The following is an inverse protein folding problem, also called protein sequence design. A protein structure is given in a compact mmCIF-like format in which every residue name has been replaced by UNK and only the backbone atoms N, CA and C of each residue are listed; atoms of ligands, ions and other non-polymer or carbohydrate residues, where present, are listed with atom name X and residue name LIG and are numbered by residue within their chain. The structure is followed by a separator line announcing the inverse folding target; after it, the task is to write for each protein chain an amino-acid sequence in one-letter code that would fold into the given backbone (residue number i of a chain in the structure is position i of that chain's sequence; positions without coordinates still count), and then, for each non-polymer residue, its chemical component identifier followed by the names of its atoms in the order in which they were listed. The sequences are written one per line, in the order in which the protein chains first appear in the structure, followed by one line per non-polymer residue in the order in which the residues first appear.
data_IF_714828463181
#
_entry.id   IF_714828463181
#
_cell.length_a   1.000
_cell.length_b   1.000
_cell.length_c   1.000
_cell.angle_alpha   90.00
_cell.angle_beta   90.00
_cell.angle_gamma   90.00
#
_symmetry.space_group_name_H-M   'P 1'
#
loop_
_entity.id
_entity.type
_entity.pdbx_description
1 polymer ?
#
# COMPACT_ATOMS: atom_id res chain seq x y z
N UNK A 1 12.65 -21.11 -2.20
CA UNK A 1 11.26 -21.09 -3.05
C UNK A 1 11.50 -21.43 -4.76
N UNK A 2 11.01 -22.64 -4.95
CA UNK A 2 10.93 -22.75 -6.27
C UNK A 2 10.03 -21.83 -7.31
N UNK A 3 10.25 -21.58 -9.06
CA UNK A 3 9.77 -20.60 -9.46
C UNK A 3 8.57 -21.17 -10.03
N UNK A 4 7.98 -23.07 -9.51
CA UNK A 4 6.76 -23.56 -9.70
C UNK A 4 6.05 -23.23 -8.35
N UNK A 5 6.71 -23.14 -7.02
CA UNK A 5 5.92 -22.63 -6.15
C UNK A 5 5.55 -21.18 -5.52
N UNK A 6 6.47 -20.45 -6.39
CA UNK A 6 6.05 -18.92 -6.48
C UNK A 6 4.74 -18.78 -7.52
N UNK A 7 4.78 -19.64 -8.52
CA UNK A 7 3.45 -19.02 -9.58
C UNK A 7 2.68 -19.74 -9.04
N UNK A 8 2.71 -21.06 -8.86
CA UNK A 8 1.13 -21.01 -7.95
C UNK A 8 0.54 -20.45 -6.41
N UNK A 9 1.63 -20.32 -5.42
CA UNK A 9 1.53 -19.36 -4.67
C UNK A 9 0.70 -18.30 -4.87
N UNK A 10 0.99 -17.25 -6.02
CA UNK A 10 0.42 -16.28 -6.54
C UNK A 10 -0.48 -15.91 -7.14
N UNK A 11 -0.49 -17.33 -8.06
CA UNK A 11 -2.07 -17.86 -8.47
C UNK A 11 -3.10 -18.45 -7.36
N UNK A 12 -2.52 -18.41 -6.14
CA UNK A 12 -3.52 -18.90 -5.12
C UNK A 12 -4.12 -17.94 -4.68
N UNK A 13 -3.20 -16.74 -4.36
CA UNK A 13 -3.59 -15.84 -3.81
C UNK A 13 -4.83 -14.59 -4.37
N UNK A 14 -4.15 -14.59 -6.17
CA UNK A 14 -5.88 -14.66 -6.84
C UNK A 14 -6.88 -14.87 -6.86
N UNK A 15 -7.00 -16.28 -6.70
CA UNK A 15 -7.73 -17.04 -6.33
C UNK A 15 -8.93 -16.77 -4.96
N UNK A 16 -8.14 -16.51 -4.30
CA UNK A 16 -8.55 -15.99 -3.08
C UNK A 16 -8.90 -14.90 -2.88
N UNK A 17 -8.61 -14.01 -3.71
CA UNK A 17 -8.85 -12.64 -4.18
C UNK A 17 -10.09 -12.59 -4.43
N UNK A 18 -11.13 -13.54 -5.74
CA UNK A 18 -12.53 -13.87 -6.24
C UNK A 18 -12.75 -14.23 -5.01
N UNK A 19 -12.94 -15.59 -4.67
CA UNK A 19 -13.27 -16.35 -3.90
C UNK A 19 -14.29 -15.38 -2.78
N UNK A 20 -13.13 -14.51 -1.55
CA UNK A 20 -13.72 -13.58 -1.11
C UNK A 20 -14.95 -12.71 -1.41
N UNK A 21 -14.54 -12.16 -2.92
CA UNK A 21 -15.16 -11.32 -3.36
C UNK A 21 -16.73 -12.24 -3.78
N UNK A 22 -16.41 -13.48 -4.26
CA UNK A 22 -17.90 -13.83 -4.35
C UNK A 22 -18.74 -14.32 -3.38
N UNK A 23 -18.20 -14.52 -1.93
CA UNK A 23 -18.21 -15.02 -0.66
C UNK A 23 -19.23 -13.68 -0.68
N UNK A 24 -18.91 -12.52 -0.26
CA UNK A 24 -19.67 -11.52 0.14
C UNK A 24 -20.72 -10.59 -1.12
N UNK A 25 -20.17 -11.26 -2.71
CA UNK A 25 -21.59 -10.58 -3.93
C UNK A 25 -22.83 -12.02 -3.36
N UNK A 26 -22.69 -13.25 -2.71
CA UNK A 26 -23.41 -14.17 -2.49
C UNK A 26 -24.48 -14.23 -1.12
N UNK A 27 -23.85 -12.91 -0.27
CA UNK A 27 -24.43 -12.21 1.01
C UNK A 27 -25.20 -10.75 0.57
N UNK A 28 -26.43 -10.98 0.40
CA UNK A 28 -26.67 -9.70 0.42
C UNK A 28 -27.02 -8.51 1.22
N UNK A 29 -27.29 -9.05 2.47
CA UNK A 29 -26.37 -8.54 3.87
C UNK A 29 -25.33 -7.49 3.79
N UNK A 30 -24.19 -9.13 3.63
CA UNK A 30 -22.69 -8.24 4.13
C UNK A 30 -22.58 -7.70 2.55
N UNK A 31 -23.08 -7.53 1.50
CA UNK A 31 -23.01 -6.30 -0.09
C UNK A 31 -23.54 -5.47 0.20
N UNK A 32 -24.78 -5.17 1.07
CA UNK A 32 -25.20 -3.96 1.40
C UNK A 32 -24.31 -3.10 1.77
N UNK A 33 -24.08 -3.75 3.01
CA UNK A 33 -23.13 -3.20 3.99
C UNK A 33 -21.53 -2.87 3.26
N UNK A 34 -20.97 -3.95 3.08
CA UNK A 34 -19.57 -3.40 2.25
C UNK A 34 -19.74 -2.52 1.27
N UNK A 35 -20.46 -2.60 0.50
CA UNK A 35 -20.86 -0.99 -0.35
C UNK A 35 -21.48 -0.06 0.34
N UNK A 36 -22.13 0.21 1.28
CA UNK A 36 -22.47 1.96 2.10
C UNK A 36 -21.09 2.07 2.45
N UNK A 37 -20.17 1.30 3.00
CA UNK A 37 -18.74 1.47 3.73
C UNK A 37 -17.90 1.74 2.45
N UNK A 38 -18.03 0.82 1.45
CA UNK A 38 -17.50 1.51 0.17
C UNK A 38 -17.61 3.05 -0.31
N UNK A 39 -19.01 2.96 0.06
CA UNK A 39 -19.41 4.79 -0.79
C UNK A 39 -18.79 5.82 0.06
N UNK A 40 -19.02 5.91 1.43
CA UNK A 40 -18.74 6.14 2.51
C UNK A 40 -17.45 6.84 2.33
N UNK A 41 -16.10 5.59 2.14
CA UNK A 41 -15.20 5.65 1.92
C UNK A 41 -14.90 6.27 0.86
N UNK A 42 -15.32 6.41 -0.32
CA UNK A 42 -15.15 7.15 -1.63
C UNK A 42 -15.46 8.64 -1.39
N UNK A 43 -16.25 8.84 -0.65
CA UNK A 43 -16.91 10.26 -0.38
C UNK A 43 -15.55 10.90 0.69
N UNK A 44 -15.34 10.36 1.45
CA UNK A 44 -14.08 10.39 2.44
C UNK A 44 -13.11 11.02 1.73
N UNK A 45 -12.68 9.95 0.82
CA UNK A 45 -11.29 10.15 0.05
C UNK A 45 -11.43 11.24 -1.08
N UNK A 46 -12.72 11.60 -1.52
CA UNK A 46 -12.61 12.63 -2.28
C UNK A 46 -12.88 14.16 -1.46
N UNK A 47 -13.15 14.23 -0.65
CA UNK A 47 -13.36 14.79 0.50
C UNK A 47 -11.71 15.41 0.94
N UNK A 48 -11.25 14.33 1.29
CA UNK A 48 -9.49 14.63 1.54
C UNK A 48 -9.14 14.63 0.31
N UNK A 49 -8.84 14.19 -0.54
CA UNK A 49 -8.39 14.50 -1.50
C UNK A 49 -8.80 16.23 -2.03
N UNK A 50 -9.79 16.71 -2.03
CA UNK A 50 -9.87 18.17 -2.16
C UNK A 50 -9.48 19.24 -1.35
N UNK A 51 -9.40 18.75 0.10
CA UNK A 51 -8.40 19.06 1.40
C UNK A 51 -7.22 19.53 1.12
N UNK A 52 -6.57 18.20 0.30
CA UNK A 52 -5.16 18.44 0.44
C UNK A 52 -4.91 19.23 -0.50
N UNK A 53 -5.67 19.10 -1.98
CA UNK A 53 -5.18 19.91 -3.29
C UNK A 53 -5.99 21.51 -2.64
N UNK A 54 -6.49 21.62 -2.04
CA UNK A 54 -6.62 23.20 -1.59
C UNK A 54 -5.47 23.74 -0.74
N UNK A 55 -5.41 22.85 0.37
CA UNK A 55 -4.15 23.06 1.00
C UNK A 55 -2.82 23.40 0.09
N UNK A 56 -2.45 22.11 -0.67
CA UNK A 56 -1.17 22.64 -1.48
C UNK A 56 -1.17 24.29 -2.47
N UNK A 57 -2.38 24.11 -2.70
CA UNK A 57 -2.54 25.21 -3.81
C UNK A 57 -2.40 26.10 -3.10
N UNK A 58 -3.42 26.75 -1.57
CA UNK A 58 -2.86 27.89 -1.11
C UNK A 58 -1.27 27.53 -0.86
N UNK A 59 -0.53 26.89 -0.11
CA UNK A 59 0.84 26.83 0.15
C UNK A 59 1.31 27.60 -0.91
N UNK A 60 1.31 27.06 -2.55
CA UNK A 60 2.17 27.56 -3.50
C UNK A 60 1.61 29.02 -4.08
N UNK A 61 0.43 29.46 -4.03
CA UNK A 61 -0.22 30.97 -4.32
C UNK A 61 0.49 31.92 -3.11
N UNK A 62 0.66 31.01 -1.95
CA UNK A 62 1.67 31.64 -0.84
C UNK A 62 3.02 32.29 -1.24
N UNK A 63 3.57 30.63 -1.72
CA UNK A 63 4.92 30.73 -2.05
C UNK A 63 5.31 31.54 -3.24
N UNK A 64 4.29 31.64 -3.65
CA UNK A 64 4.56 32.61 -5.46
C UNK A 64 4.12 34.15 -5.30
N UNK A 65 3.52 34.73 -4.32
CA UNK A 65 3.50 35.91 -3.86
C UNK A 65 5.07 36.44 -2.50
N UNK A 66 5.00 35.43 -1.77
CA UNK A 66 6.51 35.23 -0.77
C UNK A 66 7.87 35.45 -2.05
N UNK A 67 7.82 34.77 -3.37
CA UNK A 67 8.87 34.69 -4.07
C UNK A 67 9.06 35.66 -4.56
N UNK A 68 7.14 36.22 -5.54
CA UNK A 68 7.70 37.37 -6.13
C UNK A 68 8.15 38.82 -5.14
N UNK A 69 7.70 38.68 -3.91
CA UNK A 69 8.11 40.25 -3.06
C UNK A 69 9.41 40.12 -2.99
N UNK A 70 9.95 38.57 -2.94
CA UNK A 70 11.79 39.02 -2.49
C UNK A 70 12.63 39.16 -3.99
N UNK A 71 12.01 38.28 -4.73
CA UNK A 71 12.51 38.38 -6.34
C UNK A 71 12.65 40.28 -6.73
N UNK A 72 11.80 40.99 -6.66
CA UNK A 72 11.62 42.18 -6.65
C UNK A 72 12.56 42.72 -5.39
N UNK A 73 13.18 42.52 -5.18
CA UNK A 73 15.06 43.21 -4.65
C UNK A 73 15.90 42.37 -5.08
N UNK A 74 15.72 41.69 -5.89
CA UNK A 74 16.74 40.94 -6.70
C UNK A 74 17.11 41.12 -7.95
N UNK A 75 16.17 41.92 -8.56
CA UNK A 75 16.17 42.21 -10.11
C UNK A 75 16.10 41.38 -10.72
N UNK A 76 15.36 40.30 -10.49
CA UNK A 76 15.24 38.98 -11.12
C UNK A 76 13.95 39.13 -12.23
N UNK A 77 13.79 38.44 -13.27
CA UNK A 77 12.56 38.75 -14.44
C UNK A 77 11.69 38.13 -13.79
N UNK A 78 10.51 38.64 -14.17
CA UNK A 78 9.41 37.99 -13.82
C UNK A 78 8.83 36.46 -14.26
N UNK A 79 9.39 36.44 -15.34
CA UNK A 79 8.91 35.50 -16.32
C UNK A 79 9.51 34.09 -15.29
N UNK A 80 10.91 33.77 -15.10
CA UNK A 80 11.27 32.92 -14.22
C UNK A 80 10.26 32.68 -13.04
N UNK A 81 9.95 33.55 -12.51
CA UNK A 81 8.94 32.88 -11.43
C UNK A 81 7.71 32.40 -11.86
N UNK A 82 7.31 32.74 -12.85
CA UNK A 82 6.09 32.11 -12.99
C UNK A 82 6.46 30.84 -13.78
N UNK A 83 7.06 30.82 -14.30
CA UNK A 83 7.92 29.72 -14.78
C UNK A 83 7.98 28.22 -13.89
N UNK A 84 8.95 29.04 -12.43
CA UNK A 84 8.89 28.46 -11.34
C UNK A 84 7.13 27.88 -11.01
N UNK A 85 6.66 28.78 -11.00
CA UNK A 85 4.82 28.35 -10.32
C UNK A 85 4.64 27.28 -10.86
N UNK A 86 4.15 27.54 -12.66
CA UNK A 86 3.83 26.91 -12.91
C UNK A 86 4.59 25.91 -13.60
N UNK A 87 6.05 25.00 -13.27
CA UNK A 87 6.28 23.93 -13.12
C UNK A 87 6.33 23.18 -11.37
N UNK A 88 5.66 24.02 -10.58
CA UNK A 88 5.36 23.53 -9.31
C UNK A 88 4.04 23.19 -9.12
N UNK A 89 3.08 23.70 -9.96
CA UNK A 89 1.95 23.75 -9.83
C UNK A 89 1.41 22.33 -10.58
N UNK A 90 2.12 21.56 -11.71
CA UNK A 90 2.58 20.85 -12.73
C UNK A 90 2.68 19.63 -11.58
N UNK A 91 3.90 19.96 -11.21
CA UNK A 91 4.17 18.36 -10.09
C UNK A 91 3.30 18.84 -9.26
N UNK A 92 2.87 19.10 -8.17
CA UNK A 92 1.63 19.28 -7.31
C UNK A 92 0.56 18.20 -7.58
N UNK A 93 0.22 18.68 -9.07
CA UNK A 93 -1.15 17.99 -9.69
C UNK A 93 -0.77 16.58 -9.88
N UNK A 94 0.64 16.08 -10.57
CA UNK A 94 1.01 14.90 -10.72
C UNK A 94 1.09 14.13 -9.45
N UNK A 95 1.70 14.50 -8.40
CA UNK A 95 1.74 14.38 -6.88
C UNK A 95 0.40 13.74 -6.59
N UNK A 96 -0.52 14.98 -6.36
CA UNK A 96 -1.78 14.05 -6.35
C UNK A 96 -2.53 13.58 -6.60
N UNK A 97 -2.24 13.44 -8.22
CA UNK A 97 -2.98 11.77 -9.19
C UNK A 97 -1.75 10.69 -8.47
N UNK A 98 -0.63 10.33 -8.59
CA UNK A 98 0.07 9.24 -8.34
C UNK A 98 -0.17 8.86 -7.31
N UNK A 99 -0.43 10.26 -5.69
CA UNK A 99 -0.78 9.60 -4.18
C UNK A 99 -1.99 8.77 -3.99
N UNK A 100 -2.82 8.50 -5.02
CA UNK A 100 -4.14 7.99 -4.61
C UNK A 100 -3.88 6.98 -3.53
N UNK A 101 -3.02 5.86 -3.52
CA UNK A 101 -2.71 5.18 -2.19
C UNK A 101 -2.45 5.88 -0.84
N UNK A 102 -1.50 6.61 -1.06
CA UNK A 102 -1.22 7.40 0.20
C UNK A 102 -1.89 8.47 0.87
N UNK A 103 -3.52 8.57 -0.01
CA UNK A 103 -4.36 9.47 0.79
C UNK A 103 -5.65 8.19 0.95
N UNK A 104 -5.52 7.06 1.07
CA UNK A 104 -6.60 5.84 1.21
C UNK A 104 -5.63 5.13 2.62
N UNK A 105 -3.91 4.91 2.21
CA UNK A 105 -3.81 4.91 3.27
C UNK A 105 -3.69 5.91 5.18
N UNK A 106 -3.64 7.21 4.30
CA UNK A 106 -3.86 8.15 5.25
C UNK A 106 -5.61 7.94 5.69
N UNK A 107 -6.16 7.42 4.75
CA UNK A 107 -7.70 7.93 5.14
C UNK A 107 -7.91 6.40 6.43
N UNK A 108 -7.06 5.45 6.13
CA UNK A 108 -7.70 4.05 6.98
C UNK A 108 -6.61 4.29 7.85
N UNK A 109 -5.85 4.91 8.52
CA UNK A 109 -5.63 5.76 9.89
C UNK A 109 -5.87 6.51 10.41
N UNK A 110 -6.89 7.54 9.82
CA UNK A 110 -7.77 8.86 10.61
C UNK A 110 -9.12 8.11 10.90
N UNK A 111 -9.20 7.18 9.74
CA UNK A 111 -10.74 6.94 9.94
C UNK A 111 -10.43 5.46 9.87
N UNK A 112 -10.39 4.84 10.70
CA UNK A 112 -10.20 3.09 11.07
C UNK A 112 -11.46 2.32 10.68
N UNK A 113 -12.43 3.08 10.94
CA UNK A 113 -13.75 2.22 11.33
C UNK A 113 -14.64 1.55 10.18
N UNK A 114 -14.53 2.11 9.00
CA UNK A 114 -14.83 1.69 8.12
C UNK A 114 -13.89 0.19 7.10
N UNK A 115 -12.94 0.27 7.12
CA UNK A 115 -12.20 -0.78 6.72
C UNK A 115 -12.15 -1.90 7.57
N UNK A 116 -11.79 -1.53 9.15
CA UNK A 116 -11.94 -2.49 10.02
C UNK A 116 -13.72 -3.31 10.22
N UNK A 117 -14.65 -2.46 10.17
CA UNK A 117 -15.96 -3.10 9.90
C UNK A 117 -16.06 -3.86 8.67
N UNK A 118 -15.68 -3.25 7.41
CA UNK A 118 -15.63 -4.38 6.35
C UNK A 118 -15.15 -5.50 6.56
N UNK A 119 -13.60 -5.68 7.03
CA UNK A 119 -12.78 -6.66 7.45
C UNK A 119 -13.66 -8.25 8.59
N UNK A 120 -14.10 -7.33 9.58
CA UNK A 120 -14.38 -8.44 10.87
C UNK A 120 -16.39 -8.80 10.35
N UNK A 121 -17.07 -7.98 9.54
CA UNK A 121 -18.14 -8.23 8.99
C UNK A 121 -18.49 -9.22 7.75
N UNK A 122 -17.24 -9.19 7.22
CA UNK A 122 -17.11 -10.37 6.05
C UNK A 122 -16.03 -11.40 6.73
N UNK A 123 -15.46 -11.70 7.80
CA UNK A 123 -14.65 -12.17 8.58
C UNK A 123 -15.26 -13.24 9.82
N UNK A 124 -16.81 -12.66 9.94
CA UNK A 124 -18.15 -13.51 10.41
C UNK A 124 -19.02 -14.74 9.72
N UNK A 125 -18.11 -14.17 8.48
CA UNK A 125 -18.91 -15.31 7.03
C UNK A 125 -17.98 -16.55 7.65
N UNK A 126 -16.76 -16.80 7.46
CA UNK A 126 -15.85 -17.59 7.68
C UNK A 126 -15.30 -18.16 8.50
N UNK A 127 -15.42 -17.40 9.98
CA UNK A 127 -15.08 -17.79 10.89
C UNK A 127 -15.76 -16.88 12.51
N UNK A 128 -17.23 -17.21 12.61
CA UNK A 128 -18.15 -16.48 13.49
C UNK A 128 -17.15 -16.23 14.88
N UNK A 129 -16.94 -17.13 15.82
CA UNK A 129 -16.58 -17.23 16.73
C UNK A 129 -14.93 -16.57 16.81
N UNK A 130 -14.32 -17.24 15.80
CA UNK A 130 -12.83 -16.41 15.40
C UNK A 130 -13.16 -15.00 15.68
N UNK A 131 -13.88 -14.22 14.40
CA UNK A 131 -13.85 -12.84 14.28
C UNK A 131 -14.57 -12.08 15.41
N UNK A 132 -15.65 -12.64 15.99
CA UNK A 132 -16.35 -12.14 17.47
C UNK A 132 -15.13 -11.95 18.71
N UNK A 133 -13.84 -13.12 18.61
CA UNK A 133 -12.89 -12.40 20.03
C UNK A 133 -12.03 -11.98 19.55
N UNK A 134 -11.62 -11.60 18.32
CA UNK A 134 -10.76 -10.58 17.35
C UNK A 134 -11.44 -9.04 17.64
N UNK A 135 -12.54 -9.13 16.99
CA UNK A 135 -12.99 -7.49 17.20
C UNK A 135 -13.40 -7.32 18.49
N UNK A 136 -13.31 -8.17 19.79
CA UNK A 136 -13.83 -7.65 20.93
C UNK A 136 -12.31 -7.31 21.43
N UNK A 137 -11.04 -7.39 20.77
CA UNK A 137 -10.06 -7.12 21.25
C UNK A 137 -9.73 -4.91 21.26
N UNK A 138 -9.37 -5.00 22.21
CA UNK A 138 -8.85 -3.59 22.30
C UNK A 138 -7.47 -3.33 20.77
N UNK A 139 -7.34 -2.41 20.36
CA UNK A 139 -6.02 -2.07 19.06
C UNK A 139 -4.74 -1.98 20.05
N UNK A 140 -3.87 -2.90 20.14
CA UNK A 140 -2.55 -2.69 19.83
C UNK A 140 -2.23 -1.61 19.70
N UNK A 141 -2.38 -0.60 18.79
CA UNK A 141 -1.74 0.53 18.04
C UNK A 141 -2.30 1.59 17.84
N UNK A 142 -1.84 2.48 18.45
CA UNK A 142 -2.36 3.86 17.95
C UNK A 142 -2.20 4.54 16.97
N UNK A 143 -3.40 5.14 16.40
CA UNK A 143 -3.91 5.36 15.04
C UNK A 143 -2.91 6.70 14.60
N UNK A 144 -2.72 7.68 15.80
CA UNK A 144 -2.13 8.69 15.78
C UNK A 144 -0.56 8.45 15.57
N UNK A 145 0.39 7.44 16.24
CA UNK A 145 1.65 6.98 16.07
C UNK A 145 1.72 6.38 14.95
N UNK A 146 0.50 5.52 14.23
CA UNK A 146 0.80 5.03 12.79
C UNK A 146 0.87 6.25 11.77
N UNK A 147 0.13 7.24 11.87
CA UNK A 147 -0.30 8.59 11.16
C UNK A 147 1.58 8.87 11.20
N UNK A 148 1.92 9.44 12.48
CA UNK A 148 3.05 9.90 11.65
C UNK A 148 4.54 8.74 11.22
N UNK A 149 4.73 7.45 11.92
CA UNK A 149 4.81 6.78 11.01
C UNK A 149 5.17 6.72 9.49
N UNK A 150 3.67 6.57 8.86
CA UNK A 150 3.63 7.16 7.52
C UNK A 150 4.06 8.28 7.10
N UNK A 151 3.84 9.29 7.38
CA UNK A 151 4.20 10.37 6.70
C UNK A 151 5.93 10.45 7.09
N UNK A 152 6.96 9.91 7.88
CA UNK A 152 7.96 9.87 8.15
C UNK A 152 8.52 9.03 7.62
N UNK A 153 7.95 7.95 7.32
CA UNK A 153 8.25 7.12 6.08
C UNK A 153 8.06 7.09 4.28
N UNK A 154 7.19 8.20 4.33
CA UNK A 154 6.89 8.50 3.10
C UNK A 154 7.68 9.94 2.38
N UNK A 155 8.40 10.11 3.71
CA UNK A 155 9.34 11.59 3.48
C UNK A 155 10.32 10.89 3.16
N UNK A 156 10.78 9.57 4.15
CA UNK A 156 12.06 8.94 3.58
C UNK A 156 11.98 8.10 2.17
N UNK A 157 11.04 7.91 1.72
CA UNK A 157 10.66 7.09 0.56
C UNK A 157 11.24 7.66 -0.54
N UNK A 158 10.78 9.10 -0.45
CA UNK A 158 10.28 10.26 -1.36
C UNK A 158 12.03 10.62 -1.38
N UNK A 159 13.04 10.37 -0.77
CA UNK A 159 14.21 11.50 -0.27
C UNK A 159 15.01 10.01 -1.49
N UNK A 160 14.69 8.74 -0.69
CA UNK A 160 15.51 7.33 -1.34
C UNK A 160 15.11 8.03 -2.88
N UNK A 161 13.81 7.63 -3.14
CA UNK A 161 13.23 7.97 -4.79
C UNK A 161 13.99 9.05 -5.36
N UNK A 162 14.01 10.20 -4.89
CA UNK A 162 14.67 11.06 -5.29
C UNK A 162 16.27 11.03 -5.54
N UNK A 163 17.02 10.83 -4.43
CA UNK A 163 18.44 10.28 -4.67
C UNK A 163 18.39 8.74 -5.93
N UNK A 164 17.69 8.35 -5.63
CA UNK A 164 17.76 7.07 -7.05
C UNK A 164 17.40 7.34 -8.38
N UNK A 165 16.38 8.43 -8.70
CA UNK A 165 16.16 8.72 -9.50
C UNK A 165 18.28 9.78 -10.02
N UNK A 166 18.41 10.73 -8.99
CA UNK A 166 19.44 10.97 -9.60
C UNK A 166 21.18 10.05 -9.68
N UNK A 167 21.23 8.87 -9.00
CA UNK A 167 21.98 8.02 -9.31
C UNK A 167 22.02 6.99 -10.38
N UNK A 168 20.78 6.85 -11.13
CA UNK A 168 20.37 6.53 -12.36
C UNK A 168 20.74 7.10 -13.24
N UNK A 169 21.05 8.95 -13.16
CA UNK A 169 21.73 9.66 -14.17
C UNK A 169 22.98 9.42 -14.43
N UNK A 170 23.77 9.19 -13.07
CA UNK A 170 25.48 8.51 -13.26
C UNK A 170 25.31 7.19 -14.12
N UNK A 171 26.28 7.49 -15.92
CA UNK A 171 26.79 6.67 -15.99
C UNK A 171 27.42 5.64 -15.62
N UNK A 172 27.23 3.98 -15.75
CA UNK A 172 27.26 3.16 -15.34
C UNK A 172 27.13 2.57 -13.83
N UNK A 173 26.71 3.37 -12.85
CA UNK A 173 25.95 3.34 -11.69
C UNK A 173 24.41 2.92 -11.99
N UNK A 174 24.26 3.56 -12.66
CA UNK A 174 22.33 3.42 -13.11
C UNK A 174 22.29 2.18 -13.82
N UNK A 175 23.30 1.39 -14.63
CA UNK A 175 23.07 0.30 -15.08
C UNK A 175 23.36 -0.93 -13.88
N UNK A 176 23.67 -0.75 -12.87
CA UNK A 176 24.13 -2.16 -11.73
C UNK A 176 23.06 -1.94 -10.60
N UNK A 177 22.83 -0.22 -10.39
CA UNK A 177 21.68 0.40 -8.99
C UNK A 177 20.45 -0.85 -9.49
N UNK A 178 19.82 -0.96 -10.39
CA UNK A 178 18.81 -1.56 -10.61
C UNK A 178 18.65 -2.79 -10.23
N UNK A 179 19.04 -4.17 -11.30
CA UNK A 179 19.39 -5.30 -10.82
C UNK A 179 19.87 -5.47 -9.42
N UNK A 180 21.04 -4.65 -8.81
CA UNK A 180 21.22 -4.86 -7.56
C UNK A 180 19.49 -4.48 -6.55
N UNK A 181 18.96 -3.32 -6.69
CA UNK A 181 18.23 -3.15 -5.84
C UNK A 181 17.08 -4.02 -5.79
N UNK A 182 16.93 -4.58 -7.05
CA UNK A 182 15.76 -5.85 -7.65
C UNK A 182 16.08 -7.41 -6.60
N UNK A 183 17.48 -6.92 -6.59
CA UNK A 183 17.95 -8.45 -6.02
C UNK A 183 17.06 -8.56 -4.49
N UNK A 184 17.54 -7.13 -3.87
CA UNK A 184 17.85 -6.88 -2.42
C UNK A 184 16.34 -7.22 -1.84
N UNK A 185 15.58 -6.02 -3.36
CA UNK A 185 13.95 -6.30 -2.31
C UNK A 185 13.22 -7.11 -2.64
N UNK A 186 13.55 -8.27 -3.93
CA UNK A 186 12.81 -9.28 -4.49
C UNK A 186 13.41 -10.67 -3.02
N UNK A 187 14.95 -10.64 -2.80
CA UNK A 187 14.92 -11.59 -2.56
C UNK A 187 14.04 -12.38 -1.29
N UNK A 188 13.77 -11.86 -0.69
CA UNK A 188 12.65 -12.00 0.82
C UNK A 188 11.79 -12.44 -0.02
N UNK A 189 11.33 -12.55 -0.99
CA UNK A 189 9.81 -12.43 -1.83
C UNK A 189 9.67 -13.71 -2.30
N UNK A 190 10.64 -14.00 -3.52
CA UNK A 190 10.44 -14.82 -4.22
C UNK A 190 11.37 -16.07 -3.82
N UNK A 191 12.40 -15.75 -3.13
CA UNK A 191 13.51 -16.34 -3.07
C UNK A 191 14.73 -16.02 -3.70
N UNK A 192 16.41 -16.56 -3.72
CA UNK A 192 17.18 -16.22 -4.00
C UNK A 192 16.92 -16.67 -5.56
N UNK A 193 16.76 -17.46 -6.26
CA UNK A 193 16.72 -17.91 -7.24
C UNK A 193 16.15 -17.27 -8.31
N UNK A 194 14.74 -16.88 -8.17
CA UNK A 194 14.09 -15.64 -8.95
C UNK A 194 14.39 -14.59 -8.80
N UNK A 195 15.14 -13.89 -7.73
CA UNK A 195 14.88 -12.84 -7.51
C UNK A 195 16.86 -12.51 -8.66
N UNK A 196 17.58 -13.39 -8.50
CA UNK A 196 18.60 -13.47 -9.62
C UNK A 196 17.95 -13.17 -10.79
N UNK A 197 17.53 -14.21 -11.32
CA UNK A 197 16.85 -14.41 -12.85
C UNK A 197 16.39 -12.80 -13.36
N UNK A 198 15.24 -12.57 -12.19
CA UNK A 198 14.60 -10.90 -12.38
C UNK A 198 15.78 -9.81 -12.74
N UNK A 199 16.23 -9.90 -11.81
CA UNK A 199 17.31 -8.85 -11.44
C UNK A 199 19.09 -8.69 -12.87
N UNK A 200 19.09 -10.45 -13.39
CA UNK A 200 19.95 -10.28 -14.86
C UNK A 200 18.67 -10.11 -15.78
N UNK A 201 17.78 -10.21 -15.65
CA UNK A 201 16.67 -9.62 -16.73
C UNK A 201 16.79 -8.56 -16.83
N UNK A 202 16.79 -7.32 -15.72
CA UNK A 202 17.51 -6.08 -16.09
C UNK A 202 18.82 -5.44 -16.32
N UNK A 203 19.94 -6.66 -16.77
CA UNK A 203 20.56 -5.79 -17.05
C UNK A 203 20.53 -5.90 -18.29
N UNK A 204 19.74 -6.77 -19.09
CA UNK A 204 19.39 -7.59 -21.00
C UNK A 204 18.37 -6.35 -21.41
N UNK A 205 17.53 -5.49 -20.75
CA UNK A 205 16.85 -4.58 -21.00
C UNK A 205 17.42 -3.36 -21.37
N UNK A 206 17.20 -2.58 -21.94
CA UNK A 206 17.90 -1.41 -22.19
C UNK A 206 18.04 -0.11 -20.85
N UNK A 207 18.85 0.40 -20.53
CA UNK A 207 19.03 1.34 -19.37
C UNK A 207 18.24 2.51 -19.03
N UNK A 208 18.00 2.87 -20.60
CA UNK A 208 16.88 4.38 -20.72
C UNK A 208 15.40 3.61 -20.85
N UNK A 209 15.07 2.48 -20.83
CA UNK A 209 14.11 2.37 -20.73
C UNK A 209 12.97 3.17 -18.98
N UNK A 210 11.94 3.80 -19.72
CA UNK A 210 10.99 4.14 -18.29
C UNK A 210 10.18 2.76 -17.65
N UNK A 211 10.62 1.49 -17.82
CA UNK A 211 9.83 1.08 -17.16
C UNK A 211 10.43 -0.16 -16.08
N UNK A 212 11.87 0.27 -16.06
CA UNK A 212 12.91 -0.68 -15.03
C UNK A 212 12.39 0.22 -13.48
N UNK A 213 12.69 1.28 -13.61
CA UNK A 213 12.31 2.08 -11.80
C UNK A 213 10.86 1.42 -11.43
N UNK A 214 9.53 1.96 -12.69
CA UNK A 214 8.50 1.92 -12.47
C UNK A 214 7.69 0.63 -11.67
N UNK A 215 8.79 -0.12 -12.19
CA UNK A 215 8.46 -2.27 -11.90
C UNK A 215 9.23 -2.23 -10.31
N UNK A 216 10.06 -2.21 -9.98
CA UNK A 216 10.59 -2.01 -8.80
C UNK A 216 9.68 -1.74 -7.54
N UNK A 217 9.07 -0.02 -8.11
CA UNK A 217 7.95 0.46 -7.31
C UNK A 217 6.45 0.09 -7.09
N UNK A 218 6.19 -0.86 -8.19
CA UNK A 218 5.18 -1.69 -8.10
C UNK A 218 5.05 -2.74 -7.30
N UNK A 219 5.95 -3.08 -7.02
CA UNK A 219 6.51 -4.58 -6.16
C UNK A 219 6.46 -4.27 -5.07
N UNK A 220 6.76 -2.78 -4.32
CA UNK A 220 7.04 -2.23 -3.11
C UNK A 220 5.79 -1.85 -3.03
N UNK A 221 4.99 -1.09 -3.53
CA UNK A 221 3.28 -0.45 -3.76
C UNK A 221 2.90 -1.62 -3.15
N UNK A 222 2.77 -2.74 -3.90
CA UNK A 222 1.49 -4.33 -4.05
C UNK A 222 2.03 -4.70 -2.31
N UNK A 223 3.37 -4.98 -2.49
CA UNK A 223 3.56 -5.63 -0.79
C UNK A 223 3.26 -4.34 0.59
N UNK A 224 3.20 -3.34 0.08
CA UNK A 224 2.78 -2.40 1.31
C UNK A 224 2.02 -2.37 1.12
N UNK A 225 0.53 -2.08 0.15
CA UNK A 225 -0.80 -2.31 -0.05
C UNK A 225 -1.46 -3.35 0.66
N UNK A 226 -0.99 -4.73 0.33
CA UNK A 226 -1.09 -5.97 1.30
C UNK A 226 -0.77 -5.93 2.27
N UNK A 227 -0.10 -5.54 2.95
CA UNK A 227 -0.11 -5.11 4.63
C UNK A 227 -0.66 -4.29 5.32
N UNK A 228 -1.32 -3.54 4.56
CA UNK A 228 -2.74 -2.20 5.13
C UNK A 228 -3.63 -3.34 4.86
N UNK A 229 -3.99 -4.12 3.86
CA UNK A 229 -5.09 -5.35 3.92
C UNK A 229 -5.16 -6.12 5.08
N UNK A 230 -3.37 -6.81 5.60
CA UNK A 230 -3.63 -7.15 6.67
C UNK A 230 -3.91 -6.13 7.96
N UNK A 231 -3.91 -5.06 8.19
CA UNK A 231 -4.20 -4.52 8.73
C UNK A 231 -5.06 -4.07 10.10
N UNK A 232 -6.40 -4.24 9.91
CA UNK A 232 -7.50 -4.37 10.90
C UNK A 232 -7.00 -5.83 11.31
N UNK A 233 -6.45 -6.87 10.99
CA UNK A 233 -6.12 -8.17 11.88
C UNK A 233 -4.75 -7.62 13.01
N UNK A 234 -4.01 -7.45 12.11
CA UNK A 234 -2.77 -7.02 13.06
C UNK A 234 -2.59 -6.45 13.99
N UNK A 235 -3.92 -5.18 14.38
CA UNK A 235 -4.07 -4.23 15.29
C UNK A 235 -5.27 -5.10 16.78
N UNK A 236 -5.76 -5.90 16.03
CA UNK A 236 -5.89 -6.88 17.46
C UNK A 236 -5.72 -8.15 17.41
N UNK A 237 -4.75 -8.86 16.57
CA UNK A 237 -4.03 -9.94 16.51
C UNK A 237 -3.37 -10.07 18.11
N UNK A 238 -3.20 -11.31 19.27
CA UNK A 238 -2.24 -11.73 20.03
C UNK A 238 -0.96 -11.86 19.81
N UNK A 239 -0.67 -11.94 18.78
CA UNK A 239 0.98 -12.25 17.59
C UNK A 239 1.76 -11.29 18.27
N UNK A 240 3.06 -11.63 18.91
CA UNK A 240 3.75 -10.72 18.97
C UNK A 240 4.17 -9.97 17.34
N UNK A 241 5.06 -8.96 16.58
CA UNK A 241 5.55 -8.13 15.69
C UNK A 241 6.29 -9.03 15.03
N UNK A 242 7.24 -10.02 15.84
CA UNK A 242 7.94 -10.77 14.59
C UNK A 242 7.12 -11.92 14.54
N UNK A 243 6.06 -12.27 15.20
CA UNK A 243 5.09 -13.62 14.76
C UNK A 243 4.21 -12.92 13.59
N UNK A 244 3.53 -11.82 13.48
CA UNK A 244 3.34 -10.85 12.42
C UNK A 244 4.09 -11.28 11.12
N UNK A 245 5.04 -10.84 11.31
CA UNK A 245 5.86 -10.75 10.33
C UNK A 245 6.49 -12.11 9.67
N UNK A 246 6.43 -13.02 10.45
CA UNK A 246 6.59 -14.48 9.60
C UNK A 246 5.33 -14.88 9.45
N UNK A 247 4.01 -14.55 9.77
CA UNK A 247 3.09 -14.82 9.17
C UNK A 247 2.89 -14.18 8.10
N UNK A 248 3.39 -13.04 7.48
CA UNK A 248 2.95 -12.54 6.40
C UNK A 248 4.27 -13.31 5.58
N UNK A 249 5.25 -13.54 5.78
CA UNK A 249 6.78 -14.15 5.46
C UNK A 249 6.53 -15.34 4.97
N UNK A 250 5.84 -16.18 5.50
CA UNK A 250 5.43 -17.54 5.41
C UNK A 250 4.35 -17.42 4.05
N UNK A 251 3.75 -16.65 3.83
CA UNK A 251 2.49 -16.63 2.90
C UNK A 251 3.13 -15.56 1.77
N UNK A 252 4.24 -14.71 1.94
CA UNK A 252 4.72 -13.53 1.17
C UNK A 252 4.34 -13.50 -0.20
N UNK A 253 3.78 -14.35 -0.98
CA UNK A 253 3.66 -14.77 -2.09
C UNK A 253 2.42 -14.71 -2.74
N UNK A 254 1.21 -15.19 -1.21
CA UNK A 254 0.28 -15.98 -1.81
C UNK A 254 -0.82 -14.21 -1.32
N UNK A 255 0.05 -13.80 0.09
CA UNK A 255 -0.61 -12.62 -0.48
C UNK A 255 -0.41 -11.79 -1.04
N UNK A 256 0.27 -11.66 -1.70
CA UNK A 256 1.32 -10.36 -2.63
C UNK A 256 0.16 -10.39 -3.86
N UNK A 257 -0.03 -12.20 -4.48
CA UNK A 257 -0.91 -12.51 -5.64
C UNK A 257 -2.16 -11.47 -5.09
N UNK A 258 -2.87 -12.16 -3.87
CA UNK A 258 -4.17 -11.26 -3.77
C UNK A 258 -4.07 -9.86 -3.66
N UNK A 259 -2.85 -9.25 -3.12
CA UNK A 259 -2.36 -7.94 -3.20
C UNK A 259 -2.46 -7.13 -4.28
N UNK A 260 -2.31 -8.12 -5.54
CA UNK A 260 -2.36 -7.04 -6.89
C UNK A 260 -3.46 -7.28 -7.78
N UNK A 261 -3.92 -8.11 -7.62
CA UNK A 261 -5.73 -7.96 -7.95
C UNK A 261 -6.08 -6.54 -6.89
N UNK A 262 -6.40 -6.59 -5.94
CA UNK A 262 -7.08 -5.17 -5.16
C UNK A 262 -6.33 -3.88 -5.49
N UNK A 263 -4.70 -4.03 -5.76
CA UNK A 263 -3.63 -2.78 -6.33
C UNK A 263 -4.55 -2.53 -7.51
N UNK A 264 -4.59 -3.11 -8.61
CA UNK A 264 -4.83 -2.95 -9.87
C UNK A 264 -6.27 -2.09 -9.70
N UNK A 265 -7.11 -2.91 -9.41
CA UNK A 265 -8.59 -2.01 -8.91
C UNK A 265 -8.49 -1.08 -8.14
N UNK A 266 -7.37 -1.06 -7.48
CA UNK A 266 -7.54 0.44 -6.46
C UNK A 266 -6.71 1.53 -7.54
N UNK A 267 -6.46 1.36 -8.82
CA UNK A 267 -5.80 2.52 -9.76
C UNK A 267 -7.25 3.30 -10.41
N UNK A 268 -8.42 2.61 -10.23
CA UNK A 268 -9.16 3.36 -10.45
C UNK A 268 -9.64 4.60 -10.72
N UNK A 269 -9.45 5.91 -11.21
CA UNK A 269 -9.61 6.76 -10.20
C UNK A 269 -10.69 7.39 -8.72
N UNK A 270 -12.30 6.68 -9.65
CA UNK A 270 -13.33 6.76 -8.77
C UNK A 270 -13.70 5.62 -8.09
N UNK A 271 -13.53 4.78 -8.53
CA UNK A 271 -13.81 3.15 -7.62
C UNK A 271 -12.59 2.62 -7.09
N UNK A 272 -11.36 3.13 -6.93
CA UNK A 272 -10.60 2.88 -6.22
C UNK A 272 -10.51 2.37 -4.84
N UNK A 273 -10.95 4.02 -4.29
CA UNK A 273 -11.22 3.72 -2.90
C UNK A 273 -12.53 2.80 -2.22
N UNK A 274 -13.65 2.46 -3.35
CA UNK A 274 -14.24 1.79 -2.72
C UNK A 274 -13.95 -0.16 -3.17
N UNK A 275 -13.35 -0.33 -4.50
CA UNK A 275 -12.21 -1.75 -4.41
C UNK A 275 -11.49 -1.55 -3.29
N UNK A 276 -10.68 -0.68 -3.01
CA UNK A 276 -10.26 -1.10 -1.29
C UNK A 276 -11.01 -1.68 -0.32
N UNK A 277 -12.21 -1.16 -0.36
CA UNK A 277 -13.16 -1.36 0.73
C UNK A 277 -13.74 -2.93 0.74
N UNK A 278 -13.91 -3.50 -0.55
CA UNK A 278 -13.66 -5.08 -0.94
C UNK A 278 -12.71 -6.01 -0.99
N UNK A 279 -11.47 -4.93 -0.56
CA UNK A 279 -10.10 -5.44 -0.75
C UNK A 279 -9.83 -6.04 0.45
N UNK A 280 -10.38 -5.01 1.53
CA UNK A 280 -10.40 -5.38 3.11
C UNK A 280 -11.11 -6.39 3.50
N UNK A 281 -12.61 -6.47 3.05
CA UNK A 281 -13.65 -7.66 3.04
C UNK A 281 -13.17 -9.07 2.44
N UNK A 282 -12.37 -9.03 1.62
CA UNK A 282 -12.00 -10.09 0.84
C UNK A 282 -10.52 -10.88 1.63
N UNK A 283 -9.75 -9.93 2.19
CA UNK A 283 -8.96 -10.55 2.90
C UNK A 283 -9.08 -11.25 4.05
N UNK A 284 -10.37 -10.99 4.20
CA UNK A 284 -10.66 -11.54 6.22
C UNK A 284 -10.40 -13.11 5.47
N UNK A 285 -11.05 -13.55 4.26
CA UNK A 285 -10.84 -15.53 3.91
C UNK A 285 -9.91 -15.60 4.10
N UNK A 286 -8.29 -14.93 3.67
CA UNK A 286 -7.04 -15.16 3.62
C UNK A 286 -6.49 -15.45 5.17
N UNK A 287 -7.06 -14.33 5.92
CA UNK A 287 -7.01 -14.03 7.61
C UNK A 287 -7.53 -15.23 8.32
N UNK A 288 -8.71 -16.13 7.86
CA UNK A 288 -9.36 -17.27 8.61
C UNK A 288 -8.75 -18.20 8.46
N UNK A 289 -8.19 -18.10 7.15
CA UNK A 289 -7.35 -19.43 6.95
C UNK A 289 -6.00 -19.64 7.28
N UNK A 290 -5.22 -18.68 7.20
CA UNK A 290 -3.72 -19.21 7.66
C UNK A 290 -3.40 -18.14 9.16
N UNK A 291 -3.74 -17.36 9.33
CA UNK A 291 -3.62 -16.91 10.97
C UNK A 291 -4.00 -17.07 12.11
N UNK A 292 -5.46 -17.77 12.06
CA UNK A 292 -5.94 -18.42 13.53
C UNK A 292 -5.26 -20.08 14.02
N UNK A 293 -4.70 -20.85 12.83
CA UNK A 293 -4.37 -22.00 13.52
C UNK A 293 -2.61 -20.85 13.62
N UNK A 294 -2.09 -20.06 13.62
CA UNK A 294 -0.71 -19.64 14.24
C UNK A 294 -0.87 -19.10 15.30
N UNK A 295 -2.00 -18.84 15.83
CA UNK A 295 -2.48 -17.71 16.93
C UNK A 295 -2.54 -18.97 17.74
N UNK A 296 -3.17 -20.14 17.55
CA UNK A 296 -4.07 -21.06 18.18
C UNK A 296 -2.39 -21.63 19.06
N UNK A 297 -1.51 -22.35 17.78
CA UNK A 297 -0.24 -22.64 18.06
C UNK A 297 0.62 -21.98 19.02
N UNK A 298 0.63 -20.74 18.55
CA UNK A 298 1.40 -19.61 19.77
C UNK A 298 0.93 -19.38 21.51
N UNK A 299 -0.57 -19.58 21.46
CA UNK A 299 -0.65 -20.00 22.80
C UNK A 299 -0.69 -21.15 23.24
N UNK A 300 -0.74 -21.91 22.38
CA UNK A 300 -0.24 -23.58 23.27
C UNK A 300 0.93 -23.53 23.79
N UNK A 301 2.10 -23.15 22.95
CA UNK A 301 3.81 -22.87 23.06
C UNK A 301 3.57 -22.26 24.62
N UNK A 302 3.01 -20.92 24.67
CA UNK A 302 2.93 -19.77 26.01
C UNK A 302 2.36 -20.71 27.21
N UNK A 303 1.72 -21.56 26.63
CA UNK A 303 1.02 -22.29 27.70
C UNK A 303 1.54 -23.53 28.80
N UNK A 304 2.31 -24.12 27.61
CA UNK A 304 3.75 -25.04 27.88
C UNK A 304 5.08 -24.84 28.44
N UNK A 305 5.01 -23.77 28.87
CA UNK A 305 6.40 -23.11 29.77
C UNK A 305 5.47 -22.46 30.74
#
# INVERSE_FOLDING_TARGET
MNAKEFVFGFLRGIGYAFIGIIYILRNPEKLKKVGTLALQVIAMHAALKLFLTLGLYIILQVGYFMGSLFFLRLDISSSQISDLYNDSFEHVNMFLETFHFFVMEMLSRVYEQPFESAFFETMDIFDPVYSKSVSNRKSTKSSFKELVFLVQYGVKRFIIYTLTFYAVLIPFIGVLFVPISSLIITYNIYGYTLSILVSLLFLILPSTDSYRFPYLQYILNIREFSLNLLRPYYRRSTLDEKKQEALYTDNAVTILGFGTVFYLLGQIRFAGPGLYIFGQASISYLVAKYAQEKEVLSKLETKKL
#
